data_IF_986521571929
#
_entry.id   IF_986521571929
#
_cell.length_a   1.000
_cell.length_b   1.000
_cell.length_c   1.000
_cell.angle_alpha   90.00
_cell.angle_beta   90.00
_cell.angle_gamma   90.00
#
_symmetry.space_group_name_H-M   'P 1'
#
loop_
_entity.id
_entity.type
_entity.pdbx_description
1 polymer ?
#
# COMPACT_ATOMS: atom_id res chain seq x y z
N UNK A 1 -6.08 18.56 -7.62
CA UNK A 1 -5.76 17.43 -8.46
C UNK A 1 -4.18 17.24 -8.29
N UNK A 2 -3.79 16.45 -6.84
CA UNK A 2 -2.34 16.48 -7.11
C UNK A 2 -1.78 15.18 -8.32
N UNK A 3 -2.56 14.49 -8.50
CA UNK A 3 -2.29 13.17 -8.79
C UNK A 3 -2.74 13.86 -10.67
N UNK A 4 -2.96 14.83 -11.18
CA UNK A 4 -3.41 15.30 -12.63
C UNK A 4 -2.04 15.88 -13.10
N UNK A 5 -1.42 17.38 -12.07
CA UNK A 5 0.06 17.65 -12.14
C UNK A 5 0.94 16.78 -12.32
N UNK A 6 0.63 15.73 -11.10
CA UNK A 6 2.17 14.78 -11.20
C UNK A 6 2.37 13.58 -12.23
N UNK A 7 0.78 13.34 -13.07
CA UNK A 7 1.30 13.15 -14.29
C UNK A 7 1.33 13.63 -15.95
N UNK A 8 1.22 14.98 -15.49
CA UNK A 8 1.53 16.12 -16.73
C UNK A 8 3.21 16.33 -16.30
N UNK A 9 3.49 16.45 -15.09
CA UNK A 9 4.84 16.52 -15.45
C UNK A 9 5.83 15.10 -15.78
N UNK A 10 5.07 14.01 -14.96
CA UNK A 10 5.67 12.58 -15.73
C UNK A 10 5.48 12.52 -17.05
N UNK A 11 4.48 12.73 -18.01
CA UNK A 11 4.85 13.02 -19.20
C UNK A 11 5.74 13.92 -20.11
N UNK A 12 6.01 14.65 -19.53
CA UNK A 12 6.66 15.79 -20.13
C UNK A 12 8.12 15.05 -19.76
N UNK A 13 8.08 14.70 -18.87
CA UNK A 13 9.80 14.36 -18.54
C UNK A 13 10.15 12.64 -19.28
N UNK A 14 8.88 11.70 -19.38
CA UNK A 14 9.16 10.43 -20.39
C UNK A 14 9.63 11.25 -22.04
N UNK A 15 9.20 12.36 -22.29
CA UNK A 15 9.74 12.94 -23.58
C UNK A 15 11.03 13.41 -23.70
N UNK A 16 11.35 13.88 -22.53
CA UNK A 16 12.88 14.27 -22.29
C UNK A 16 13.58 13.77 -22.02
N UNK A 17 13.61 12.51 -21.28
CA UNK A 17 14.33 11.37 -20.79
C UNK A 17 13.60 10.15 -20.69
N UNK A 18 13.83 8.96 -21.37
CA UNK A 18 12.60 7.77 -21.29
C UNK A 18 13.36 7.07 -20.46
N UNK A 19 14.45 7.12 -19.92
CA UNK A 19 15.26 6.39 -18.63
C UNK A 19 14.53 6.85 -17.64
N UNK A 20 15.01 7.94 -17.32
CA UNK A 20 14.72 8.80 -15.89
C UNK A 20 13.08 8.54 -16.02
N UNK A 21 12.12 8.65 -16.79
CA UNK A 21 10.57 8.03 -16.99
C UNK A 21 10.32 6.56 -16.56
N UNK A 22 11.23 6.06 -17.21
CA UNK A 22 11.10 4.37 -17.11
C UNK A 22 11.52 4.16 -15.35
N UNK A 23 12.28 5.07 -14.64
CA UNK A 23 12.74 5.07 -12.98
C UNK A 23 11.59 5.72 -12.54
N UNK A 24 10.96 6.64 -13.15
CA UNK A 24 9.85 7.55 -12.26
C UNK A 24 8.20 6.73 -12.35
N UNK A 25 8.40 5.72 -13.19
CA UNK A 25 6.91 4.79 -13.33
C UNK A 25 7.38 3.79 -12.22
N UNK A 26 8.79 3.50 -11.53
CA UNK A 26 8.76 2.98 -10.51
C UNK A 26 8.42 3.31 -9.28
N UNK A 27 8.39 5.19 -9.11
CA UNK A 27 7.92 5.47 -7.93
C UNK A 27 6.92 5.60 -7.38
N UNK A 28 5.47 5.05 -8.57
CA UNK A 28 4.30 5.29 -7.91
C UNK A 28 3.71 4.11 -7.36
N UNK A 29 4.82 3.64 -6.48
CA UNK A 29 3.69 2.81 -5.40
C UNK A 29 2.59 3.18 -4.96
N UNK A 30 1.46 2.44 -5.36
CA UNK A 30 0.07 2.91 -4.73
C UNK A 30 -0.15 1.52 -3.57
N UNK A 31 -1.36 1.74 -2.73
CA UNK A 31 -1.93 1.24 -1.73
C UNK A 31 -2.08 -0.47 -2.27
N UNK A 32 -2.57 -0.29 -3.65
CA UNK A 32 -3.10 -1.58 -4.13
C UNK A 32 -1.88 -2.66 -4.84
N UNK A 33 -0.77 -1.92 -4.80
CA UNK A 33 0.68 -3.00 -4.87
C UNK A 33 1.02 -3.63 -4.20
N UNK A 34 0.58 -3.24 -2.25
CA UNK A 34 1.18 -4.06 -1.41
C UNK A 34 0.34 -6.20 -1.77
N UNK A 35 0.17 -6.37 -2.29
CA UNK A 35 -0.72 -7.64 -2.86
C UNK A 35 0.61 -8.24 -3.83
N UNK A 36 1.20 -7.40 -4.37
CA UNK A 36 2.47 -7.92 -4.95
C UNK A 36 3.77 -8.58 -4.32
N UNK A 37 4.01 -7.35 -2.89
CA UNK A 37 5.07 -7.76 -2.40
C UNK A 37 4.30 -9.19 -1.70
N UNK A 38 6.26 -9.99 -1.30
CA UNK A 38 5.72 -11.26 -0.50
C UNK A 38 5.48 -11.25 0.32
N UNK A 39 4.71 -12.80 0.56
CA UNK A 39 4.30 -12.65 1.70
C UNK A 39 5.03 -12.15 2.85
N UNK A 40 6.38 -12.47 3.45
CA UNK A 40 7.05 -11.95 4.41
C UNK A 40 7.15 -10.66 4.26
N UNK A 41 6.97 -10.30 3.48
CA UNK A 41 7.10 -8.70 3.19
C UNK A 41 6.02 -7.57 3.56
N UNK A 42 4.89 -8.70 2.80
CA UNK A 42 3.70 -7.92 3.63
C UNK A 42 3.18 -8.20 5.39
N UNK A 43 3.99 -9.41 5.87
CA UNK A 43 3.31 -9.41 6.92
C UNK A 43 4.19 -8.80 7.83
N UNK A 44 5.40 -8.13 7.53
CA UNK A 44 6.20 -7.50 8.18
C UNK A 44 5.85 -6.22 7.81
N UNK A 45 5.02 -5.59 6.72
CA UNK A 45 4.70 -4.70 6.81
C UNK A 45 2.98 -4.10 7.46
N UNK A 46 2.58 -5.43 7.58
CA UNK A 46 1.02 -5.39 8.78
C UNK A 46 1.54 -5.26 10.24
N UNK A 47 2.61 -5.85 10.46
CA UNK A 47 3.28 -5.80 12.34
C UNK A 47 3.21 -4.70 12.43
N UNK A 48 3.54 -3.58 11.53
CA UNK A 48 4.12 -2.13 11.89
C UNK A 48 2.99 -1.16 11.97
N UNK A 49 1.86 -1.65 11.64
CA UNK A 49 0.58 -0.95 11.57
C UNK A 49 -0.41 -1.13 12.60
N UNK A 50 -1.01 -0.26 12.92
CA UNK A 50 -2.06 -0.89 14.10
C UNK A 50 -3.19 -1.45 13.41
N UNK A 51 -3.82 -2.58 13.95
CA UNK A 51 -4.31 -3.64 13.14
C UNK A 51 -5.88 -2.83 13.04
N UNK A 52 -6.55 -2.23 13.99
CA UNK A 52 -7.76 -1.30 14.05
C UNK A 52 -7.86 -0.60 13.19
N UNK A 53 -6.64 0.52 12.82
CA UNK A 53 -6.49 0.80 11.19
C UNK A 53 -6.59 0.49 10.00
N UNK A 54 -5.69 -0.87 9.98
CA UNK A 54 -5.16 -1.45 9.08
C UNK A 54 -6.78 -2.25 8.57
N UNK A 55 -7.87 -2.60 9.27
CA UNK A 55 -8.79 -3.39 9.48
C UNK A 55 -10.07 -2.26 8.76
N UNK A 56 -9.85 -1.19 9.14
CA UNK A 56 -10.48 -0.13 8.56
C UNK A 56 -10.48 0.34 7.02
N UNK A 57 -9.25 0.30 6.73
CA UNK A 57 -8.43 1.13 5.43
C UNK A 57 -8.86 -0.27 4.45
N UNK A 58 -8.75 -1.89 5.10
CA UNK A 58 -8.55 -3.02 4.02
C UNK A 58 -10.53 -3.02 4.10
N UNK A 59 -11.29 -2.83 4.73
CA UNK A 59 -12.82 -2.95 5.09
C UNK A 59 -13.14 -1.92 3.80
N UNK A 60 -12.45 -0.60 3.35
CA UNK A 60 -12.96 -0.09 2.45
C UNK A 60 -12.09 -0.13 0.93
N UNK A 61 -11.93 -1.52 0.56
CA UNK A 61 -11.04 -1.75 -0.33
C UNK A 61 -12.13 -2.88 -0.92
N UNK A 62 -11.90 -3.13 -2.61
CA UNK A 62 -13.13 -4.06 -3.31
C UNK A 62 -13.03 -5.38 -2.29
N UNK A 63 -13.77 -6.41 -2.25
CA UNK A 63 -13.72 -7.39 -1.81
C UNK A 63 -12.60 -8.57 -2.62
N UNK A 64 -12.51 -8.33 -3.68
CA UNK A 64 -11.24 -9.43 -4.64
C UNK A 64 -9.82 -8.72 -3.76
N UNK A 65 -9.32 -7.84 -3.20
CA UNK A 65 -8.31 -7.34 -2.77
C UNK A 65 -8.18 -7.59 -1.17
N UNK A 66 -9.55 -7.67 -0.95
CA UNK A 66 -9.45 -8.23 0.67
C UNK A 66 -9.28 -9.93 1.17
N UNK A 67 -9.83 -10.23 -0.43
CA UNK A 67 -9.45 -11.86 -0.04
C UNK A 67 -8.07 -12.32 -0.51
N UNK A 68 -7.83 -11.60 -1.38
CA UNK A 68 -6.42 -11.51 -1.88
C UNK A 68 -5.36 -11.54 -0.38
N UNK A 69 -5.91 -10.25 0.02
CA UNK A 69 -4.44 -9.72 1.61
C UNK A 69 -4.77 -11.22 2.46
N UNK A 70 -6.00 -11.41 2.77
CA UNK A 70 -6.54 -12.29 3.86
C UNK A 70 -5.87 -13.92 3.50
N UNK A 71 -5.81 -14.38 2.38
CA UNK A 71 -4.83 -15.74 1.84
C UNK A 71 -2.99 -15.30 1.71
N UNK A 72 -2.34 -13.76 1.72
CA UNK A 72 -1.01 -13.80 2.17
C UNK A 72 -0.85 -13.38 3.69
N UNK A 73 -1.84 -13.68 4.48
CA UNK A 73 -1.58 -13.25 5.96
C UNK A 73 -1.86 -14.80 6.69
N UNK A 74 -0.91 -14.91 8.05
CA UNK A 74 -1.05 -16.24 8.54
C UNK A 74 -2.52 -16.42 9.12
N UNK A 75 -2.80 -17.02 9.93
CA UNK A 75 -3.82 -17.48 10.31
C UNK A 75 -4.42 -16.49 11.45
N UNK A 76 -3.90 -16.85 12.34
CA UNK A 76 -3.76 -15.87 13.61
C UNK A 76 -3.36 -14.22 13.31
N UNK A 77 -2.94 -13.76 12.22
CA UNK A 77 -3.09 -12.55 12.16
C UNK A 77 -4.68 -11.94 10.86
N UNK A 78 -5.27 -13.06 10.36
CA UNK A 78 -6.12 -12.59 9.44
C UNK A 78 -7.08 -12.64 10.44
N UNK A 79 -7.40 -13.34 11.31
CA UNK A 79 -8.21 -13.89 12.63
C UNK A 79 -8.53 -12.33 13.42
N UNK A 80 -7.36 -11.74 14.16
CA UNK A 80 -7.26 -10.28 14.29
C UNK A 80 -7.68 -9.42 13.52
N UNK A 81 -7.31 -9.69 12.16
CA UNK A 81 -7.86 -8.25 11.23
C UNK A 81 -8.99 -8.59 10.78
N UNK A 82 -10.10 -9.76 11.03
CA UNK A 82 -10.96 -9.89 10.95
C UNK A 82 -11.97 -9.34 11.84
N UNK A 83 -11.54 -9.66 13.35
CA UNK A 83 -12.39 -9.12 14.61
C UNK A 83 -12.22 -7.67 14.88
N UNK A 84 -11.42 -7.19 14.14
CA UNK A 84 -10.83 -5.39 14.54
C UNK A 84 -11.80 -4.73 13.43
N UNK A 85 -12.21 -5.32 12.28
CA UNK A 85 -13.13 -4.91 11.33
C UNK A 85 -14.67 -5.39 11.43
N UNK A 86 -15.01 -5.31 12.73
CA UNK A 86 -16.33 -6.05 13.18
C UNK A 86 -16.22 -4.92 14.13
N UNK A 87 -15.14 -4.79 15.50
CA UNK A 87 -15.61 -3.99 16.25
C UNK A 87 -14.67 -2.61 16.24
N UNK A 88 -14.46 -2.09 14.95
CA UNK A 88 -13.74 -0.81 14.59
C UNK A 88 -14.93 -0.14 14.30
N UNK A 89 -14.43 1.43 14.51
CA UNK A 89 -15.26 2.47 14.17
C UNK A 89 -14.70 3.25 12.96
N UNK A 90 -15.73 2.98 12.21
CA UNK A 90 -15.94 3.29 10.67
C UNK A 90 -14.85 4.45 10.30
N UNK A 91 -13.70 4.59 9.55
CA UNK A 91 -12.75 5.93 9.27
C UNK A 91 -13.49 6.57 8.37
N UNK A 92 -13.50 7.91 8.49
CA UNK A 92 -14.05 8.54 7.26
C UNK A 92 -12.99 8.50 5.83
N UNK A 93 -13.55 8.76 5.12
CA UNK A 93 -12.91 8.57 3.01
C UNK A 93 -11.58 9.57 3.75
N UNK A 94 -11.52 10.71 4.00
CA UNK A 94 -10.14 11.52 4.51
C UNK A 94 -9.35 10.91 5.33
N UNK A 95 -9.77 10.17 6.33
CA UNK A 95 -8.83 9.59 6.86
C UNK A 95 -8.16 8.23 6.75
N UNK A 96 -9.05 7.77 5.54
CA UNK A 96 -8.62 6.47 4.56
C UNK A 96 -7.74 6.42 3.68
N UNK A 97 -7.63 7.67 3.20
CA UNK A 97 -6.77 7.87 2.17
C UNK A 97 -5.42 8.67 3.14
N UNK A 98 -5.31 9.18 4.34
CA UNK A 98 -4.36 9.76 4.78
C UNK A 98 -3.59 8.48 5.30
N UNK A 99 -4.26 7.41 5.97
CA UNK A 99 -3.23 5.99 6.24
C UNK A 99 -3.13 5.55 5.37
N UNK A 100 -3.82 5.44 3.98
CA UNK A 100 -3.03 4.58 2.96
C UNK A 100 -1.75 5.26 2.63
N UNK A 101 -1.65 6.65 3.00
CA UNK A 101 -0.51 7.35 2.37
C UNK A 101 0.71 7.05 3.51
N UNK A 102 0.39 6.92 4.79
CA UNK A 102 1.20 6.33 5.42
C UNK A 102 1.53 5.09 5.62
N UNK A 103 0.51 4.17 4.87
CA UNK A 103 1.51 2.75 5.01
C UNK A 103 2.21 2.78 3.46
N UNK A 104 1.74 3.32 2.34
CA UNK A 104 2.83 3.76 1.09
C UNK A 104 4.31 4.31 1.86
N UNK A 105 3.79 5.11 2.79
CA UNK A 105 5.34 5.63 3.68
C UNK A 105 6.04 4.93 4.01
N UNK A 106 5.58 3.90 4.76
CA UNK A 106 5.98 2.60 5.64
C UNK A 106 7.15 1.57 4.71
N UNK A 107 6.60 1.58 3.26
CA UNK A 107 6.59 0.79 2.22
C UNK A 107 7.83 1.45 1.89
N UNK A 108 7.87 2.51 1.17
CA UNK A 108 9.04 3.18 1.19
C UNK A 108 10.19 3.53 1.94
N UNK A 109 10.13 3.83 3.17
CA UNK A 109 10.92 3.64 4.27
C UNK A 109 12.10 2.59 4.52
N UNK A 110 11.00 1.47 4.23
CA UNK A 110 11.48 -0.24 4.21
C UNK A 110 12.34 -0.51 3.35
N UNK A 111 12.00 -0.18 1.74
CA UNK A 111 12.90 0.06 0.73
C UNK A 111 13.96 0.78 0.85
N UNK A 112 14.43 2.29 1.55
CA UNK A 112 15.19 3.27 1.73
C UNK A 112 16.50 1.78 2.80
N UNK A 113 15.59 1.42 3.66
CA UNK A 113 16.36 0.39 4.58
C UNK A 113 17.16 -0.48 4.08
N UNK A 114 16.98 -0.91 2.43
CA UNK A 114 16.96 -2.70 2.03
C UNK A 114 16.40 -3.75 2.53
N UNK A 115 15.51 -3.12 3.56
CA UNK A 115 14.47 -4.52 3.72
C UNK A 115 13.29 -5.33 2.67
N UNK A 116 12.60 -3.86 1.54
CA UNK A 116 11.60 -4.51 0.69
C UNK A 116 12.87 -3.41 -1.00
N UNK A 117 12.82 -5.00 -2.08
CA UNK A 117 12.72 -4.31 -2.97
C UNK A 117 12.30 -4.18 -3.90
N UNK A 118 11.79 -2.91 -4.22
CA UNK A 118 10.33 -2.94 -5.18
C UNK A 118 10.54 -2.81 -6.72
N UNK A 119 12.04 -2.60 -6.76
CA UNK A 119 12.09 -2.43 -8.07
C UNK A 119 12.11 -3.98 -8.70
N UNK A 120 11.50 -5.12 -8.09
CA UNK A 120 11.22 -6.80 -8.21
C UNK A 120 9.85 -7.05 -8.74
N UNK A 121 8.89 -5.99 -8.47
CA UNK A 121 7.78 -6.07 -8.17
C UNK A 121 6.68 -5.42 -9.73
#
# INVERSE_FOLDING_TARGET
>A
SDTVQQRAILESLRKANPAFAEHLKRFVFSFEDIIKLDVNTLQMLIRNINPGIFAQVLKSMPEEFQRIVFKLLPPGLTERIEEEMKLGKPLTPKRIEEEKRVIIQLVKNFEQQGLIDLSKL
#
